data_IF_547057975303
#
_entry.id   IF_547057975303
#
_cell.length_a   1.000
_cell.length_b   1.000
_cell.length_c   1.000
_cell.angle_alpha   90.00
_cell.angle_beta   90.00
_cell.angle_gamma   90.00
#
_symmetry.space_group_name_H-M   'P 1'
#
loop_
_entity.id
_entity.type
_entity.pdbx_description
1 polymer ?
#
# COMPACT_ATOMS: atom_id res chain seq x y z
N UNK A 1 6.39 -3.12 18.32
CA UNK A 1 7.44 -2.26 18.70
C UNK A 1 7.86 -1.93 20.08
N UNK A 2 6.76 -1.50 21.16
CA UNK A 2 6.96 -1.60 22.31
C UNK A 2 7.51 -2.61 23.12
N UNK A 3 7.03 -3.78 22.85
CA UNK A 3 7.48 -5.31 23.40
C UNK A 3 8.96 -5.82 22.98
N UNK A 4 9.37 -5.20 22.10
CA UNK A 4 10.60 -5.43 20.93
C UNK A 4 11.57 -4.35 21.72
N UNK A 5 11.49 -3.04 22.54
CA UNK A 5 12.07 -2.12 22.92
C UNK A 5 12.35 -0.70 22.38
N UNK A 6 11.76 -0.80 21.67
CA UNK A 6 11.56 0.07 20.08
C UNK A 6 11.13 1.27 20.75
N UNK A 7 11.44 2.36 21.10
CA UNK A 7 10.97 3.78 21.92
C UNK A 7 10.44 4.54 20.20
N UNK A 8 11.45 4.36 19.37
CA UNK A 8 11.38 5.21 17.98
C UNK A 8 11.21 4.38 16.82
N UNK A 9 10.53 3.97 15.68
CA UNK A 9 10.75 3.49 14.30
C UNK A 9 10.15 4.42 13.43
N UNK A 10 11.05 3.47 12.14
CA UNK A 10 10.32 3.63 10.67
C UNK A 10 9.59 2.97 10.66
N UNK A 11 8.45 2.86 9.84
CA UNK A 11 7.32 1.99 9.61
C UNK A 11 7.36 2.23 8.08
N UNK A 12 6.90 0.78 7.11
CA UNK A 12 7.12 0.55 5.51
C UNK A 12 5.63 -0.30 5.31
N UNK A 13 5.25 0.25 4.46
CA UNK A 13 3.80 -0.21 3.74
C UNK A 13 3.68 -0.27 2.47
N UNK A 14 3.41 -1.67 1.55
CA UNK A 14 2.00 -1.49 0.54
C UNK A 14 0.76 -1.91 1.07
N UNK A 15 -0.46 -1.92 0.07
CA UNK A 15 -1.62 -2.39 0.31
C UNK A 15 -2.07 -1.87 1.47
N UNK A 16 -2.64 -2.79 2.21
CA UNK A 16 -2.92 -2.58 3.71
C UNK A 16 -2.39 -2.14 4.74
N UNK A 17 -0.53 -2.84 4.28
CA UNK A 17 0.33 -2.14 4.90
C UNK A 17 0.42 -0.53 4.95
N UNK A 18 0.31 0.00 3.52
CA UNK A 18 0.38 1.66 3.66
C UNK A 18 -1.22 2.13 4.56
N UNK A 19 -1.93 1.84 4.41
CA UNK A 19 -2.60 1.96 5.69
C UNK A 19 -2.64 1.80 7.24
N UNK A 20 -1.85 1.21 7.46
CA UNK A 20 -1.72 0.70 8.72
C UNK A 20 -0.66 1.48 9.79
N UNK A 21 0.43 1.65 8.01
CA UNK A 21 1.79 2.78 8.35
C UNK A 21 1.40 3.98 8.36
N UNK A 22 0.02 4.49 7.62
CA UNK A 22 -0.24 5.96 7.96
C UNK A 22 -1.28 5.89 9.35
N UNK A 23 -1.95 4.71 9.80
CA UNK A 23 -2.75 4.90 11.28
C UNK A 23 -1.29 5.18 12.50
N UNK A 24 -0.39 4.05 12.35
CA UNK A 24 0.69 4.12 13.25
C UNK A 24 1.50 6.01 13.06
N UNK A 25 1.78 6.35 11.77
CA UNK A 25 2.54 8.05 12.13
C UNK A 25 1.16 8.87 12.80
N UNK A 26 -0.05 8.77 12.06
CA UNK A 26 -1.38 9.52 12.90
C UNK A 26 -1.54 9.37 14.49
N UNK A 27 -1.11 8.12 15.00
CA UNK A 27 -1.63 7.35 16.03
C UNK A 27 -0.51 7.65 17.24
N UNK A 28 0.38 7.49 16.49
CA UNK A 28 1.63 7.36 17.41
C UNK A 28 2.77 8.14 16.86
N UNK A 29 2.80 9.59 16.33
CA UNK A 29 3.97 10.07 15.59
C UNK A 29 5.07 10.32 16.42
N UNK A 30 4.86 10.01 18.20
CA UNK A 30 6.14 10.18 19.19
C UNK A 30 6.72 8.70 18.87
N UNK A 31 6.30 7.67 17.84
CA UNK A 31 7.03 6.79 18.20
C UNK A 31 6.98 6.04 16.91
N UNK A 32 6.39 6.04 15.89
CA UNK A 32 6.27 5.97 14.66
C UNK A 32 6.95 7.29 13.64
N UNK A 33 8.09 7.90 13.49
CA UNK A 33 8.87 8.39 13.98
C UNK A 33 9.02 8.99 11.63
N UNK A 34 8.86 7.93 11.39
CA UNK A 34 8.79 8.56 9.54
C UNK A 34 7.90 7.00 8.77
N UNK A 35 7.66 7.48 8.19
CA UNK A 35 6.98 6.17 6.90
C UNK A 35 7.44 6.51 5.89
N UNK A 36 7.54 4.80 4.91
CA UNK A 36 7.62 5.41 3.48
C UNK A 36 6.57 4.10 3.16
N UNK A 37 6.17 4.18 2.47
CA UNK A 37 4.78 3.67 1.11
C UNK A 37 5.05 3.68 -0.34
N UNK A 38 5.19 2.31 -0.30
CA UNK A 38 5.27 2.32 -2.20
C UNK A 38 3.82 1.61 -2.17
N UNK A 39 2.44 2.02 -2.03
CA UNK A 39 1.44 2.34 -2.62
C UNK A 39 0.89 3.57 -1.49
N UNK A 40 1.02 4.82 -1.89
CA UNK A 40 0.91 6.30 -1.92
C UNK A 40 -0.52 6.70 -1.78
N UNK A 41 -1.33 5.52 -1.18
CA UNK A 41 -2.90 5.95 -1.18
C UNK A 41 -3.37 6.84 -0.33
N UNK A 42 -3.24 8.16 -0.97
CA UNK A 42 -4.61 9.63 -0.58
C UNK A 42 -5.30 9.86 -1.50
N UNK A 43 -6.24 10.41 -0.57
CA UNK A 43 -8.18 11.07 -0.85
C UNK A 43 -7.56 12.61 -1.88
N UNK A 44 -8.32 12.61 -2.51
CA UNK A 44 -8.24 14.35 -3.26
C UNK A 44 -8.21 15.11 -2.10
N UNK A 45 -7.75 16.23 -2.02
CA UNK A 45 -7.48 17.08 -1.20
C UNK A 45 -9.26 17.85 -1.33
N UNK A 46 -9.64 18.65 -0.06
CA UNK A 46 -10.50 19.35 -0.16
C UNK A 46 -10.85 20.55 -1.44
N UNK A 47 -12.06 20.55 -2.06
CA UNK A 47 -12.11 21.58 -3.32
C UNK A 47 -11.59 22.75 -3.38
N UNK A 48 -11.37 23.33 -2.11
CA UNK A 48 -11.04 24.39 -1.44
C UNK A 48 -9.10 24.65 -0.68
N UNK A 49 -8.76 23.53 -1.36
CA UNK A 49 -7.45 23.30 -1.04
C UNK A 49 -6.55 24.04 -2.71
N UNK A 50 -5.49 25.24 -2.50
CA UNK A 50 -4.61 25.71 -3.35
C UNK A 50 -3.33 24.39 -3.69
N UNK A 51 -3.98 23.60 -4.96
CA UNK A 51 -2.65 22.68 -5.76
C UNK A 51 -2.32 23.01 -7.25
N UNK A 52 -1.49 23.08 -7.30
CA UNK A 52 -0.93 22.89 -8.87
C UNK A 52 -1.81 22.59 -9.65
N UNK A 53 -2.39 22.76 -11.02
CA UNK A 53 -3.00 21.89 -12.03
C UNK A 53 -2.17 20.60 -12.53
N UNK A 54 -2.76 19.67 -12.89
CA UNK A 54 -2.88 18.11 -12.66
C UNK A 54 -2.06 18.09 -14.25
N UNK A 55 -1.11 17.29 -14.59
CA UNK A 55 -0.38 17.20 -15.44
C UNK A 55 -1.39 16.30 -16.76
N UNK A 56 -1.16 16.47 -17.72
CA UNK A 56 -2.11 15.50 -18.71
C UNK A 56 -1.94 13.63 -18.22
N UNK A 57 -0.56 13.11 -17.78
CA UNK A 57 -0.27 12.14 -17.76
C UNK A 57 -1.15 11.94 -15.96
N UNK A 58 -0.94 12.80 -14.79
CA UNK A 58 -1.98 12.28 -14.20
C UNK A 58 -3.02 12.64 -13.82
N UNK A 59 -3.71 13.18 -14.72
CA UNK A 59 -5.36 13.37 -15.49
C UNK A 59 -5.45 11.68 -15.82
N UNK A 60 -4.76 11.64 -16.82
CA UNK A 60 -4.74 10.01 -17.50
C UNK A 60 -4.79 8.90 -16.49
N UNK A 61 -4.19 9.28 -15.75
CA UNK A 61 -3.74 7.94 -14.64
C UNK A 61 -5.10 7.66 -13.81
N UNK A 62 -5.67 8.80 -13.53
CA UNK A 62 -6.72 9.36 -12.35
C UNK A 62 -7.74 8.31 -13.53
N UNK A 63 -7.97 8.66 -14.61
CA UNK A 63 -9.20 8.32 -14.91
C UNK A 63 -8.85 6.69 -15.45
N UNK A 64 -7.79 6.27 -15.96
CA UNK A 64 -7.55 4.55 -16.28
C UNK A 64 -7.59 4.08 -14.56
N UNK A 65 -7.39 5.00 -13.71
CA UNK A 65 -7.69 4.18 -12.03
C UNK A 65 -9.35 4.39 -12.14
N UNK A 66 -10.03 4.96 -12.42
CA UNK A 66 -11.44 4.94 -12.20
C UNK A 66 -12.46 4.09 -13.37
N UNK A 67 -11.58 4.10 -14.41
CA UNK A 67 -11.99 2.98 -15.31
C UNK A 67 -11.91 1.53 -14.68
N UNK A 68 -10.43 1.03 -14.58
CA UNK A 68 -9.82 -0.43 -14.52
C UNK A 68 -10.55 -1.03 -13.15
N UNK A 69 -10.05 0.16 -12.53
CA UNK A 69 -10.00 -0.63 -10.56
C UNK A 69 -11.58 -0.72 -10.18
N UNK A 70 -12.45 0.49 -10.36
CA UNK A 70 -13.26 0.81 -9.44
C UNK A 70 -14.66 0.29 -10.11
N UNK A 71 -14.66 0.43 -11.35
CA UNK A 71 -15.83 -0.25 -12.77
C UNK A 71 -15.25 -1.68 -12.35
N UNK A 72 -14.49 -2.09 -12.87
CA UNK A 72 -14.19 -3.82 -12.62
C UNK A 72 -13.31 -4.73 -11.92
N UNK A 73 -11.98 -3.87 -11.13
CA UNK A 73 -11.31 -4.32 -10.40
C UNK A 73 -11.70 -4.48 -8.92
N UNK A 74 -12.99 -3.94 -8.78
CA UNK A 74 -13.80 -4.24 -7.11
C UNK A 74 -14.61 -5.10 -7.22
N UNK A 75 -14.13 -6.24 -7.72
CA UNK A 75 -15.60 -7.29 -7.29
C UNK A 75 -14.76 -8.52 -6.18
N UNK A 76 -13.19 -8.40 -5.75
CA UNK A 76 -12.63 -9.29 -5.22
C UNK A 76 -13.06 -8.72 -3.77
N UNK A 77 -13.20 -7.30 -3.49
CA UNK A 77 -12.91 -6.33 -2.39
C UNK A 77 -14.61 -6.35 -1.98
N UNK A 78 -15.61 -6.23 -2.64
CA UNK A 78 -16.94 -6.16 -2.31
C UNK A 78 -17.25 -7.48 -1.42
N UNK A 79 -17.21 -8.88 -2.25
CA UNK A 79 -17.53 -9.89 -1.42
C UNK A 79 -16.89 -10.29 -0.22
N UNK A 80 -15.58 -9.66 -0.50
CA UNK A 80 -14.79 -9.88 0.86
C UNK A 80 -15.47 -8.86 1.76
N UNK A 81 -15.93 -7.61 1.71
CA UNK A 81 -16.22 -6.64 2.59
C UNK A 81 -17.75 -6.94 2.90
N UNK A 82 -18.73 -7.47 2.41
CA UNK A 82 -19.76 -7.81 2.76
C UNK A 82 -19.97 -9.32 3.17
N UNK A 83 -19.39 -10.62 2.87
CA UNK A 83 -19.57 -12.11 2.96
C UNK A 83 -18.07 -12.31 3.10
N UNK A 84 -17.39 -11.77 4.20
CA UNK A 84 -16.14 -12.82 3.99
C UNK A 84 -16.25 -14.19 4.07
N UNK A 85 -17.48 -14.44 5.27
CA UNK A 85 -17.61 -16.14 5.98
C UNK A 85 -17.88 -17.05 4.91
N UNK A 86 -18.96 -17.10 4.39
CA UNK A 86 -19.71 -17.27 2.56
C UNK A 86 -18.36 -17.61 1.78
N UNK A 87 -17.79 -16.38 1.52
CA UNK A 87 -16.83 -16.79 0.35
C UNK A 87 -16.06 -17.64 0.86
N UNK A 88 -15.30 -16.99 2.48
CA UNK A 88 -14.47 -18.13 3.00
C UNK A 88 -14.47 -19.71 2.77
N UNK A 89 -15.46 -19.78 3.27
CA UNK A 89 -15.74 -21.68 3.08
C UNK A 89 -15.56 -21.94 1.10
N UNK A 90 -15.95 -21.19 0.51
CA UNK A 90 -15.74 -21.91 -0.64
C UNK A 90 -14.32 -22.12 -1.14
N UNK A 91 -13.55 -20.77 -0.90
CA UNK A 91 -12.20 -20.52 -1.30
C UNK A 91 -11.17 -21.42 -0.38
N UNK A 92 -11.34 -21.64 1.03
CA UNK A 92 -10.82 -22.60 1.45
C UNK A 92 -10.69 -23.51 1.56
N UNK A 93 -12.07 -25.10 1.01
CA UNK A 93 -11.85 -25.56 1.07
C UNK A 93 -11.28 -26.15 -0.28
N UNK A 94 -10.93 -25.46 -1.39
CA UNK A 94 -10.32 -25.68 -2.46
C UNK A 94 -8.81 -24.78 -2.65
N UNK A 95 -8.15 -25.64 -2.86
CA UNK A 95 -6.04 -25.73 -3.15
C UNK A 95 -6.62 -24.96 -4.55
N UNK A 96 -7.03 -25.38 -5.53
CA UNK A 96 -7.24 -24.49 -6.49
C UNK A 96 -8.32 -23.51 -6.75
N UNK A 97 -9.79 -23.44 -6.20
CA UNK A 97 -10.21 -22.19 -5.60
C UNK A 97 -9.16 -20.81 -5.07
N UNK A 98 -8.65 -21.11 -4.04
CA UNK A 98 -7.75 -20.53 -3.19
C UNK A 98 -6.56 -19.96 -4.12
N UNK A 99 -5.72 -20.88 -5.05
CA UNK A 99 -4.01 -20.60 -5.82
C UNK A 99 -5.12 -19.80 -7.03
N UNK A 100 -6.39 -20.04 -7.63
CA UNK A 100 -6.97 -18.84 -8.56
C UNK A 100 -7.45 -17.39 -7.98
N UNK A 101 -7.89 -17.53 -6.92
CA UNK A 101 -8.44 -16.17 -6.11
C UNK A 101 -7.50 -14.87 -6.21
N UNK A 102 -6.16 -16.14 -5.59
CA UNK A 102 -5.06 -15.19 -5.20
C UNK A 102 -4.32 -14.51 -6.69
N UNK A 103 -3.78 -15.83 -7.76
CA UNK A 103 -3.16 -15.76 -8.90
C UNK A 103 -3.74 -14.38 -10.13
N UNK A 104 -4.96 -14.78 -10.00
CA UNK A 104 -5.73 -13.42 -10.70
C UNK A 104 -5.33 -12.21 -10.03
N UNK A 105 -5.38 -11.59 -8.91
CA UNK A 105 -4.12 -10.46 -8.25
C UNK A 105 -3.13 -10.55 -8.89
N UNK A 106 -2.16 -11.53 -8.62
CA UNK A 106 -0.17 -11.61 -9.02
C UNK A 106 -0.61 -11.70 -10.42
N UNK A 107 -1.75 -11.70 -11.07
CA UNK A 107 -1.35 -11.73 -12.76
C UNK A 107 -1.77 -10.15 -13.03
N UNK A 108 -3.12 -9.57 -12.50
CA UNK A 108 -3.56 -8.44 -12.86
C UNK A 108 -2.84 -7.34 -12.27
N UNK A 109 -2.09 -7.50 -11.23
CA UNK A 109 -1.54 -6.53 -10.13
C UNK A 109 0.74 -6.49 -10.73
N UNK A 110 0.50 -7.23 -11.74
CA UNK A 110 2.66 -7.00 -11.38
C UNK A 110 2.26 -6.38 -12.45
N UNK A 111 3.85 -5.82 -13.08
CA UNK A 111 4.77 -5.39 -14.35
C UNK A 111 4.85 -6.68 -14.78
N UNK A 112 3.79 -7.40 -15.95
CA UNK A 112 4.06 -7.91 -16.91
C UNK A 112 4.87 -8.03 -18.37
N UNK A 113 5.58 -6.70 -18.58
CA UNK A 113 6.10 -6.32 -19.40
C UNK A 113 7.62 -6.87 -19.82
N UNK A 114 7.77 -7.19 -20.59
CA UNK A 114 8.91 -8.01 -21.23
C UNK A 114 9.09 -10.05 -20.79
N UNK A 115 7.69 -10.30 -20.51
CA UNK A 115 7.33 -11.57 -19.85
C UNK A 115 6.50 -12.14 -21.10
N UNK A 116 6.24 -13.67 -21.36
CA UNK A 116 5.14 -14.12 -22.03
C UNK A 116 3.35 -14.10 -21.64
N UNK A 117 3.50 -12.93 -20.82
CA UNK A 117 1.76 -12.73 -19.68
C UNK A 117 1.59 -13.97 -18.61
N UNK A 118 2.25 -14.92 -18.29
CA UNK A 118 2.29 -14.89 -17.06
C UNK A 118 3.22 -14.42 -15.79
N UNK A 119 3.55 -14.74 -14.81
CA UNK A 119 4.31 -14.14 -13.67
C UNK A 119 5.77 -13.95 -14.18
N UNK A 120 6.00 -14.87 -14.78
CA UNK A 120 7.73 -14.66 -15.19
C UNK A 120 8.01 -13.56 -16.18
N UNK A 121 8.96 -12.74 -16.25
CA UNK A 121 10.61 -13.34 -15.77
C UNK A 121 10.23 -12.24 -14.19
N UNK A 122 9.20 -11.68 -13.80
CA UNK A 122 8.98 -10.62 -12.79
C UNK A 122 8.76 -11.46 -11.55
N UNK A 123 8.29 -13.00 -11.48
CA UNK A 123 7.86 -13.19 -10.18
C UNK A 123 8.36 -14.95 -10.18
N UNK A 124 9.28 -15.72 -9.88
CA UNK A 124 9.08 -17.03 -9.99
C UNK A 124 7.68 -17.66 -9.07
N UNK A 125 7.44 -19.05 -10.31
CA UNK A 125 6.27 -19.77 -9.85
C UNK A 125 6.42 -20.30 -8.09
N UNK A 126 7.59 -20.60 -7.87
CA UNK A 126 8.21 -20.91 -5.81
C UNK A 126 7.84 -19.50 -5.10
N UNK A 127 7.77 -18.27 -5.87
CA UNK A 127 7.60 -17.46 -5.18
C UNK A 127 5.54 -16.92 -4.54
N UNK A 128 5.44 -17.41 -6.09
CA UNK A 128 3.80 -17.44 -6.12
C UNK A 128 2.75 -18.05 -4.99
N UNK A 129 3.77 -19.69 -5.42
CA UNK A 129 3.07 -20.86 -4.62
C UNK A 129 3.46 -20.30 -3.67
N UNK A 130 4.40 -20.04 -2.93
CA UNK A 130 4.98 -20.36 -1.34
C UNK A 130 4.03 -19.03 -1.10
N UNK A 131 3.48 -18.21 -1.41
CA UNK A 131 2.10 -17.31 -0.70
C UNK A 131 1.00 -17.78 -0.43
N UNK A 132 0.91 -18.31 -1.78
CA UNK A 132 -0.70 -19.18 -1.99
C UNK A 132 -0.41 -20.55 -0.80
N UNK A 133 0.59 -21.14 -0.06
CA UNK A 133 0.86 -21.99 0.40
C UNK A 133 0.69 -21.39 2.14
N UNK A 134 1.48 -20.33 2.41
CA UNK A 134 1.24 -19.62 3.45
C UNK A 134 -0.42 -19.46 3.55
N UNK A 135 -0.79 -19.15 3.02
CA UNK A 135 -2.62 -19.16 2.78
C UNK A 135 -3.39 -20.47 3.45
N UNK A 136 -3.05 -21.24 2.64
CA UNK A 136 -3.81 -23.10 2.39
C UNK A 136 -3.53 -23.63 3.74
N UNK A 137 -2.00 -23.39 4.49
CA UNK A 137 -1.70 -24.49 5.67
C UNK A 137 -2.15 -23.69 6.82
N UNK A 138 -2.08 -22.20 6.95
CA UNK A 138 -2.51 -21.31 7.96
C UNK A 138 -4.32 -21.51 7.97
N UNK A 139 -4.64 -21.89 6.92
CA UNK A 139 -6.64 -22.19 6.44
C UNK A 139 -6.66 -19.92 7.14
N UNK A 140 -5.94 -19.13 6.39
CA UNK A 140 -5.78 -18.02 6.80
C UNK A 140 -6.74 -17.28 6.06
N UNK A 141 -6.80 -17.73 4.58
CA UNK A 141 -8.55 -17.00 3.75
C UNK A 141 -8.99 -16.03 4.55
N UNK A 142 -9.86 -16.73 5.04
CA UNK A 142 -11.24 -16.65 5.67
C UNK A 142 -11.17 -15.15 6.92
N UNK A 143 -9.85 -15.32 7.40
CA UNK A 143 -9.88 -14.60 8.15
C UNK A 143 -9.34 -13.05 7.78
N UNK A 144 -8.07 -13.07 6.55
CA UNK A 144 -7.86 -11.97 5.68
C UNK A 144 -8.95 -11.08 5.43
N UNK A 145 -10.18 -11.80 4.58
CA UNK A 145 -10.99 -11.35 4.60
C UNK A 145 -11.58 -10.02 5.33
N UNK A 146 -11.95 -10.89 6.00
CA UNK A 146 -12.08 -9.80 7.66
C UNK A 146 -11.91 -8.83 8.04
N UNK A 147 -11.05 -8.30 7.21
CA UNK A 147 -10.33 -6.82 6.99
C UNK A 147 -10.71 -5.92 6.57
N UNK A 148 -11.51 -6.64 5.24
CA UNK A 148 -12.27 -5.53 4.52
C UNK A 148 -13.54 -5.25 5.15
N UNK A 149 -14.47 -6.64 5.43
CA UNK A 149 -15.41 -6.28 6.16
C UNK A 149 -15.32 -5.49 7.30
N UNK A 150 -14.04 -5.63 8.07
CA UNK A 150 -13.92 -4.13 9.48
C UNK A 150 -13.82 -3.22 8.92
N UNK A 151 -13.06 -2.64 7.65
CA UNK A 151 -12.83 -1.95 6.94
C UNK A 151 -14.13 -0.87 6.90
N UNK A 152 -14.97 -1.08 5.72
CA UNK A 152 -16.14 -0.91 5.18
C UNK A 152 -16.99 -0.09 6.79
N UNK A 153 -17.53 -1.45 7.51
CA UNK A 153 -18.50 -1.30 8.54
C UNK A 153 -18.14 0.01 9.26
N UNK A 154 -16.83 -0.02 9.71
CA UNK A 154 -16.19 0.68 11.06
C UNK A 154 -15.99 2.37 10.58
N UNK A 155 -14.69 2.46 9.11
CA UNK A 155 -14.97 3.58 8.56
C UNK A 155 -13.72 4.63 9.28
N UNK A 156 -13.61 4.36 10.44
CA UNK A 156 -12.64 5.08 11.33
C UNK A 156 -11.37 5.35 10.64
N UNK A 157 -10.59 4.76 10.06
CA UNK A 157 -9.47 4.76 9.51
C UNK A 157 -9.71 6.04 8.12
N UNK A 158 -11.02 5.87 7.73
CA UNK A 158 -10.89 6.44 6.28
C UNK A 158 -11.47 7.99 6.70
N UNK A 159 -12.14 8.40 7.83
CA UNK A 159 -12.46 9.07 8.44
C UNK A 159 -10.88 9.91 8.88
N UNK A 160 -10.29 9.27 10.31
CA UNK A 160 -9.23 9.81 10.41
C UNK A 160 -7.88 10.10 9.02
N UNK A 161 -7.72 8.95 8.36
CA UNK A 161 -6.26 9.40 6.93
C UNK A 161 -6.85 10.10 6.18
N UNK A 162 -8.32 11.05 5.81
CA UNK A 162 -8.99 11.96 4.96
C UNK A 162 -8.95 13.39 5.64
N UNK A 163 -8.82 13.69 6.93
CA UNK A 163 -9.07 14.35 7.46
C UNK A 163 -7.89 15.09 8.44
N UNK A 164 -6.97 14.28 8.86
CA UNK A 164 -5.51 14.76 9.21
C UNK A 164 -4.62 14.76 8.68
N UNK A 165 -3.70 15.74 8.53
CA UNK A 165 -2.29 15.56 7.92
C UNK A 165 -0.98 15.02 8.45
N UNK A 166 0.02 13.81 7.79
CA UNK A 166 0.50 13.07 8.77
C UNK A 166 1.86 14.39 8.69
N UNK A 167 2.28 14.54 9.67
CA UNK A 167 3.36 15.29 10.13
C UNK A 167 5.02 14.96 10.64
N UNK A 168 5.02 13.67 10.10
CA UNK A 168 6.09 13.04 10.11
C UNK A 168 6.46 13.00 9.40
N UNK A 169 8.08 12.50 8.81
CA UNK A 169 8.52 12.35 7.46
C UNK A 169 7.92 11.69 6.47
N UNK A 170 7.70 11.68 5.60
CA UNK A 170 7.41 10.81 4.56
C UNK A 170 8.13 10.46 3.26
N UNK A 171 7.94 9.11 2.86
CA UNK A 171 8.58 8.75 1.49
C UNK A 171 7.91 8.03 1.18
N UNK A 172 7.85 8.21 -0.54
CA UNK A 172 6.90 7.36 -1.29
C UNK A 172 7.74 6.65 -2.76
N UNK A 173 7.65 5.77 -2.61
CA UNK A 173 8.25 5.02 -3.95
C UNK A 173 6.49 4.45 -5.03
N UNK A 174 7.28 4.86 -6.15
CA UNK A 174 5.61 5.09 -6.80
C UNK A 174 6.29 4.00 -8.52
N UNK A 175 5.80 2.69 -8.47
CA UNK A 175 5.91 1.94 -9.31
C UNK A 175 4.90 2.20 -10.54
N UNK A 176 5.22 1.78 -11.72
CA UNK A 176 4.18 2.55 -13.24
C UNK A 176 2.83 1.41 -13.15
N UNK A 177 3.39 0.31 -12.50
CA UNK A 177 1.69 -0.52 -12.74
C UNK A 177 1.08 -0.78 -10.85
N UNK A 178 1.32 0.04 -9.68
CA UNK A 178 0.59 0.19 -8.81
C UNK A 178 -0.79 0.54 -9.36
N UNK A 179 -1.74 -0.19 -8.79
CA UNK A 179 -3.30 -0.20 -9.25
C UNK A 179 -3.93 1.32 -9.06
N UNK A 180 -3.25 2.08 -7.85
CA UNK A 180 -3.70 3.64 -7.95
C UNK A 180 -2.31 4.31 -7.46
N UNK A 181 -1.71 5.41 -8.10
CA UNK A 181 -0.78 6.35 -7.99
C UNK A 181 -1.99 7.87 -7.84
N UNK A 182 -1.97 8.97 -6.93
CA UNK A 182 -2.23 9.71 -6.83
C UNK A 182 -1.07 10.83 -7.40
N UNK A 183 -1.71 11.96 -7.44
CA UNK A 183 -0.75 13.03 -8.24
C UNK A 183 0.17 13.09 -6.69
N UNK A 184 1.49 13.51 -7.02
CA UNK A 184 2.61 14.53 -6.33
C UNK A 184 1.82 15.50 -5.22
N UNK A 185 0.76 16.80 -5.38
CA UNK A 185 0.41 17.40 -5.10
C UNK A 185 -0.72 16.84 -4.29
N UNK A 186 -1.15 15.94 -4.74
CA UNK A 186 -2.41 15.28 -3.21
C UNK A 186 -1.01 14.91 -2.42
N UNK A 187 -0.05 14.06 -2.68
CA UNK A 187 0.32 13.51 -1.40
C UNK A 187 0.86 14.44 -0.84
N UNK A 188 1.86 15.49 -1.51
CA UNK A 188 2.15 16.80 -0.53
C UNK A 188 0.88 17.19 0.55
N UNK A 189 0.28 17.98 -0.03
CA UNK A 189 -1.36 18.53 0.80
C UNK A 189 -1.50 17.46 2.16
N UNK A 190 -0.89 16.27 1.98
CA UNK A 190 -1.59 15.70 3.07
C UNK A 190 -0.47 15.14 4.04
N UNK A 191 0.72 15.20 3.55
CA UNK A 191 2.29 14.66 3.74
C UNK A 191 2.80 15.84 3.49
N UNK A 192 3.14 17.32 4.20
CA UNK A 192 3.66 18.40 4.60
C UNK A 192 5.19 18.06 4.59
N UNK A 193 5.45 17.07 5.30
CA UNK A 193 6.72 16.42 5.35
C UNK A 193 7.01 15.31 4.34
N UNK A 194 6.65 15.77 3.29
CA UNK A 194 7.06 14.48 1.98
C UNK A 194 9.00 14.54 1.53
N UNK A 195 9.64 14.02 2.57
CA UNK A 195 10.99 14.19 1.93
C UNK A 195 11.51 13.36 0.99
N UNK A 196 10.88 12.14 0.77
CA UNK A 196 10.87 11.55 -0.97
C UNK A 196 10.35 11.09 -1.52
N UNK A 197 10.08 11.80 -2.88
CA UNK A 197 9.49 11.14 -3.91
C UNK A 197 9.93 10.49 -5.02
N UNK A 198 9.96 9.31 -5.24
CA UNK A 198 10.89 8.39 -6.46
C UNK A 198 10.14 7.53 -7.40
N UNK A 199 9.98 7.94 -8.53
CA UNK A 199 8.97 7.28 -9.48
C UNK A 199 10.10 6.89 -9.96
N UNK A 200 9.85 4.89 -10.49
CA UNK A 200 10.40 4.16 -10.97
C UNK A 200 9.84 3.69 -12.80
N UNK A 201 10.71 2.97 -13.09
CA UNK A 201 10.18 2.39 -14.59
C UNK A 201 9.74 1.28 -14.54
N UNK A 202 9.63 0.24 -13.61
CA UNK A 202 9.26 -0.53 -14.11
C UNK A 202 8.58 -1.64 -12.88
N UNK A 203 8.02 -2.83 -12.66
CA UNK A 203 7.59 -2.75 -11.11
C UNK A 203 5.92 -2.19 -11.42
N UNK A 204 4.86 -3.02 -9.96
CA UNK A 204 3.86 -3.12 -10.06
C UNK A 204 3.27 -3.17 -8.43
N UNK A 205 2.41 -3.36 -8.29
CA UNK A 205 1.79 -3.68 -6.66
C UNK A 205 2.58 -4.63 -5.92
N UNK A 206 3.33 -5.57 -5.96
CA UNK A 206 4.20 -5.93 -5.44
C UNK A 206 5.12 -5.85 -5.60
N UNK A 207 5.79 -4.96 -5.55
CA UNK A 207 7.32 -4.10 -5.27
C UNK A 207 8.15 -4.43 -4.61
N UNK A 208 8.37 -5.22 -3.37
CA UNK A 208 9.17 -6.27 -2.89
C UNK A 208 9.80 -7.15 -3.73
N UNK A 209 8.17 -7.76 -4.27
CA UNK A 209 8.84 -9.24 -4.41
C UNK A 209 9.16 -9.01 -6.54
N UNK A 210 8.83 -7.78 -7.09
CA UNK A 210 9.17 -7.50 -8.50
C UNK A 210 10.14 -6.54 -8.54
N UNK A 211 10.29 -5.98 -7.57
CA UNK A 211 11.76 -5.26 -8.03
C UNK A 211 12.52 -4.29 -6.60
N UNK A 212 13.04 -5.92 -6.09
CA UNK A 212 13.73 -5.93 -4.32
C UNK A 212 14.79 -4.74 -4.09
N UNK A 213 15.73 -4.68 -5.09
CA UNK A 213 17.00 -3.38 -5.20
C UNK A 213 16.63 -2.41 -5.37
N UNK A 214 15.32 -1.97 -6.09
CA UNK A 214 14.71 -0.77 -6.23
C UNK A 214 14.47 -0.43 -4.78
N UNK A 215 13.34 -0.64 -4.10
CA UNK A 215 12.73 -0.97 -3.35
C UNK A 215 13.32 -0.61 -2.49
N UNK A 216 14.83 -1.86 -1.94
CA UNK A 216 16.10 -1.44 -0.72
C UNK A 216 16.41 -0.16 -0.97
N UNK A 217 16.90 -0.42 -2.16
CA UNK A 217 17.64 0.95 -2.28
C UNK A 217 16.88 2.57 -2.04
N UNK A 218 15.87 2.33 -1.85
CA UNK A 218 14.73 3.90 -2.13
C UNK A 218 14.43 3.61 -0.66
N UNK A 219 14.35 2.57 0.24
CA UNK A 219 13.81 3.10 1.45
C UNK A 219 15.56 3.12 2.67
N UNK A 220 16.79 2.60 2.20
CA UNK A 220 17.69 3.05 2.61
C UNK A 220 17.92 4.68 2.26
N UNK A 221 17.65 4.81 0.97
CA UNK A 221 17.74 6.30 0.95
C UNK A 221 16.85 7.10 1.55
N UNK A 222 15.93 6.83 1.97
CA UNK A 222 14.79 7.74 2.68
C UNK A 222 15.17 7.65 4.10
N UNK A 223 15.36 6.68 4.56
CA UNK A 223 15.92 6.46 6.08
C UNK A 223 17.64 6.90 5.79
N UNK A 224 18.07 7.16 5.29
CA UNK A 224 19.42 7.92 5.08
C UNK A 224 19.19 9.32 5.39
N UNK A 225 18.28 10.10 4.79
CA UNK A 225 17.85 11.56 4.81
C UNK A 225 18.22 12.43 6.30
N UNK A 226 18.62 13.37 6.12
CA UNK A 226 19.05 14.33 7.26
C UNK A 226 17.84 14.18 8.13
N UNK A 227 16.19 14.69 7.40
CA UNK A 227 15.20 15.03 8.17
C UNK A 227 14.98 13.64 9.08
N UNK A 228 14.80 12.40 8.31
CA UNK A 228 14.66 11.06 9.31
C UNK A 228 15.33 10.64 10.06
N UNK A 229 16.70 10.89 10.03
CA UNK A 229 17.53 10.59 10.82
C UNK A 229 17.14 11.32 12.01
N UNK A 230 17.07 13.27 12.10
CA UNK A 230 17.18 13.88 12.98
C UNK A 230 15.32 13.77 13.98
N UNK A 231 14.31 13.01 13.05
CA UNK A 231 13.28 12.99 13.61
C UNK A 231 13.08 11.25 14.55
N UNK A 232 14.20 10.14 14.07
CA UNK A 232 14.50 9.18 14.86
C UNK A 232 15.59 9.64 16.07
N UNK A 233 16.52 10.61 16.65
CA UNK A 233 16.75 10.73 17.31
C UNK A 233 16.32 11.84 18.02
N UNK A 234 15.30 12.76 17.78
CA UNK A 234 14.96 13.75 19.04
C UNK A 234 13.85 13.19 19.44
N UNK A 235 13.98 13.70 20.92
CA UNK A 235 13.13 13.47 21.73
C UNK A 235 11.92 13.30 21.18
N UNK A 236 11.15 12.92 22.13
CA UNK A 236 9.16 13.10 21.92
C UNK A 236 9.11 14.37 22.22
N UNK A 237 7.57 14.67 21.18
CA UNK A 237 7.26 15.90 21.81
C UNK A 237 6.12 15.33 23.18
N UNK A 238 6.38 16.22 23.90
CA UNK A 238 5.34 16.00 24.66
C UNK A 238 4.06 16.75 24.13
N UNK A 239 3.12 16.00 23.76
CA UNK A 239 2.02 16.80 23.24
C UNK A 239 0.99 16.89 24.74
#
# INVERSE_FOLDING_TARGET
>A
MKTLGYSAYVAQGGDWGSSVTKSLALLYPNNCRAIHLNMPSFSRPPKDATLPPLTQAEESRIEQYRINFQNAGTGYQRIQATKPQTLGFAVSDSPIGLMAWIGEKFHEWVDLRGGDGDFSPTMTIDHFLTNVMIYYITNSITSSFRLYHYQMHRMLDVQLLSTVKITVPVGCAVFPHEIFVPPKSWVAYWCPNLVQWSIFERGGHFAALERTEDLIRDIRNFAGTKTVQTALTSPAVKL
#
